data_IF_514040561770
#
_entry.id   IF_514040561770
#
_cell.length_a   1.000
_cell.length_b   1.000
_cell.length_c   1.000
_cell.angle_alpha   90.00
_cell.angle_beta   90.00
_cell.angle_gamma   90.00
#
_symmetry.space_group_name_H-M   'P 1'
#
loop_
_entity.id
_entity.type
_entity.pdbx_description
1 polymer ?
#
# COMPACT_ATOMS: atom_id res chain seq x y z
N UNK A 1 11.87 5.09 15.94
CA UNK A 1 11.73 6.43 16.12
C UNK A 1 10.08 6.48 15.73
N UNK A 2 9.49 7.33 16.36
CA UNK A 2 7.94 7.19 15.78
C UNK A 2 7.89 8.11 14.96
N UNK A 3 6.88 8.11 13.91
CA UNK A 3 6.82 8.80 12.93
C UNK A 3 6.21 10.16 13.09
N UNK A 4 6.52 11.49 12.63
CA UNK A 4 5.62 12.70 12.81
C UNK A 4 4.84 12.76 12.44
N UNK A 5 3.36 13.78 12.79
CA UNK A 5 2.29 13.89 12.58
C UNK A 5 1.91 14.16 10.63
N UNK A 6 3.07 14.86 10.45
CA UNK A 6 3.01 15.30 9.07
C UNK A 6 3.59 14.06 8.07
N UNK A 7 4.52 12.92 8.64
CA UNK A 7 4.55 12.38 7.52
C UNK A 7 3.09 10.79 7.90
N UNK A 8 2.98 10.88 9.17
CA UNK A 8 1.41 10.29 8.69
C UNK A 8 0.30 10.97 8.32
N UNK A 9 0.03 12.58 8.03
CA UNK A 9 -0.74 13.21 7.16
C UNK A 9 -0.23 13.10 5.28
N UNK A 10 1.16 12.67 5.31
CA UNK A 10 1.56 12.47 4.01
C UNK A 10 1.42 11.15 3.46
N UNK A 11 2.01 10.04 4.77
CA UNK A 11 1.69 8.91 4.07
C UNK A 11 -0.17 8.65 3.75
N UNK A 12 -1.04 8.86 4.58
CA UNK A 12 -2.37 8.66 4.39
C UNK A 12 -2.53 9.41 3.05
N UNK A 13 -2.58 10.68 2.78
CA UNK A 13 -2.51 11.26 0.60
C UNK A 13 -2.43 10.45 0.30
N UNK A 14 -0.70 9.64 0.41
CA UNK A 14 0.03 8.49 -0.82
C UNK A 14 -0.88 7.58 -0.95
N UNK A 15 -1.17 6.82 0.19
CA UNK A 15 -2.26 5.64 0.16
C UNK A 15 -3.51 6.19 -0.37
N UNK A 16 -4.08 7.29 0.25
CA UNK A 16 -5.42 7.60 -0.77
C UNK A 16 -5.24 7.55 -2.36
N UNK A 17 -4.23 8.42 -2.60
CA UNK A 17 -4.31 8.45 -3.89
C UNK A 17 -3.68 7.01 -4.75
N UNK A 18 -2.95 6.03 -4.51
CA UNK A 18 -2.67 4.66 -4.98
C UNK A 18 -4.14 3.48 -4.65
N UNK A 19 -4.14 3.85 -3.77
CA UNK A 19 -5.82 3.13 -3.77
C UNK A 19 -6.77 3.71 -4.48
N UNK A 20 -7.07 4.81 -4.74
CA UNK A 20 -7.78 5.71 -6.32
C UNK A 20 -7.47 5.26 -7.76
N UNK A 21 -6.17 5.34 -7.65
CA UNK A 21 -5.33 5.20 -9.17
C UNK A 21 -5.53 3.59 -9.37
N UNK A 22 -5.30 2.90 -8.62
CA UNK A 22 -4.90 1.22 -8.70
C UNK A 22 -6.24 0.52 -9.63
N UNK A 23 -7.75 0.82 -8.83
CA UNK A 23 -8.71 0.27 -9.65
C UNK A 23 -8.50 -1.13 -9.08
N UNK A 24 -7.81 -1.35 -8.07
CA UNK A 24 -7.60 -3.23 -7.71
C UNK A 24 -8.75 -3.36 -6.64
N UNK A 25 -8.47 -4.42 -6.17
CA UNK A 25 -9.18 -5.10 -4.85
C UNK A 25 -9.02 -4.84 -3.97
N UNK A 26 -8.72 -3.75 -2.71
CA UNK A 26 -7.76 -4.08 -1.96
C UNK A 26 -8.30 -4.89 -0.95
N UNK A 27 -7.68 -5.69 -0.39
CA UNK A 27 -8.05 -6.93 0.66
C UNK A 27 -7.49 -6.29 1.89
N UNK A 28 -6.45 -5.67 2.25
CA UNK A 28 -6.19 -5.55 3.38
C UNK A 28 -5.06 -4.53 3.50
N UNK A 29 -5.16 -3.43 4.40
CA UNK A 29 -4.08 -2.19 4.74
C UNK A 29 -3.93 -2.49 6.23
N UNK A 30 -2.42 -2.13 6.59
CA UNK A 30 -1.92 -2.73 7.70
C UNK A 30 -1.18 -1.53 7.63
N UNK A 31 -0.25 -0.64 8.91
CA UNK A 31 0.41 0.13 8.70
C UNK A 31 1.61 -0.59 10.35
N UNK A 32 2.90 -0.77 9.60
CA UNK A 32 3.75 -2.06 10.15
C UNK A 32 4.61 -0.96 11.32
N UNK A 33 5.23 -1.44 12.35
CA UNK A 33 6.20 -0.57 12.88
C UNK A 33 7.36 0.15 12.54
N UNK A 34 7.41 1.13 12.61
CA UNK A 34 8.03 2.00 11.26
C UNK A 34 7.80 2.79 10.98
N UNK A 35 6.38 3.02 10.77
CA UNK A 35 5.76 4.35 10.20
C UNK A 35 5.19 4.52 8.65
N UNK A 36 5.39 2.84 7.84
CA UNK A 36 5.17 2.02 7.11
C UNK A 36 3.96 1.82 6.64
N UNK A 37 3.34 2.16 5.09
CA UNK A 37 1.90 1.62 5.20
C UNK A 37 2.26 0.52 4.40
N UNK A 38 1.19 -0.27 4.59
CA UNK A 38 1.25 -1.55 3.42
C UNK A 38 -0.33 -2.15 2.63
N UNK A 39 -0.05 -2.29 1.73
CA UNK A 39 -1.39 -2.55 1.04
C UNK A 39 -1.01 -3.91 0.03
N UNK A 40 -2.35 -4.52 0.59
CA UNK A 40 -2.48 -6.21 0.08
C UNK A 40 -3.87 -5.79 -1.54
N UNK A 41 -3.38 -5.95 -2.04
CA UNK A 41 -4.17 -6.21 -3.26
C UNK A 41 -3.83 -6.88 -4.53
N UNK A 42 -5.58 -7.17 -5.00
CA UNK A 42 -5.11 -7.91 -6.30
C UNK A 42 -5.64 -6.91 -7.16
N UNK A 43 -5.14 -7.37 -8.48
CA UNK A 43 -5.56 -6.79 -9.99
C UNK A 43 -6.87 -7.53 -10.29
N UNK A 44 -7.49 -6.36 -11.15
CA UNK A 44 -8.88 -6.63 -11.18
C UNK A 44 -9.28 -7.86 -12.52
N UNK A 45 -8.20 -7.88 -13.19
CA UNK A 45 -8.19 -9.34 -14.21
C UNK A 45 -7.79 -10.60 -13.88
N UNK A 46 -7.52 -10.70 -11.87
CA UNK A 46 -7.03 -12.28 -11.51
C UNK A 46 -8.41 -13.22 -11.90
N UNK A 47 -8.11 -14.37 -12.95
CA UNK A 47 -8.91 -15.36 -12.93
C UNK A 47 -8.60 -16.58 -12.12
N UNK A 48 -9.21 -16.56 -11.21
CA UNK A 48 -9.66 -17.52 -10.00
C UNK A 48 -8.35 -18.31 -9.66
N UNK A 49 -7.16 -18.89 -10.71
CA UNK A 49 -5.66 -19.52 -10.57
C UNK A 49 -5.08 -18.91 -10.08
N UNK A 50 -4.90 -17.46 -10.55
CA UNK A 50 -3.40 -16.58 -10.25
C UNK A 50 -4.02 -16.07 -8.97
N UNK A 51 -2.98 -16.45 -8.03
CA UNK A 51 -2.87 -16.23 -6.67
C UNK A 51 -2.15 -14.91 -6.31
N UNK A 52 -1.85 -14.01 -7.50
CA UNK A 52 -1.00 -13.19 -7.11
C UNK A 52 -1.09 -12.28 -6.34
N UNK A 53 -0.24 -11.70 -5.24
CA UNK A 53 -0.86 -10.62 -4.78
C UNK A 53 0.24 -10.00 -4.77
N UNK A 54 -0.29 -8.40 -5.15
CA UNK A 54 0.93 -7.02 -4.95
C UNK A 54 0.68 -6.52 -3.68
N UNK A 55 2.00 -6.70 -2.90
CA UNK A 55 2.07 -5.89 -1.71
C UNK A 55 2.64 -4.83 -2.11
N UNK A 56 1.67 -3.61 -1.76
CA UNK A 56 2.40 -2.25 -1.97
C UNK A 56 3.19 -1.75 -0.51
N UNK A 57 4.56 -0.91 -0.52
CA UNK A 57 5.02 -0.41 0.69
C UNK A 57 5.49 0.94 0.27
N UNK A 58 4.45 1.41 1.28
CA UNK A 58 4.95 3.13 1.59
C UNK A 58 5.66 3.60 2.50
N UNK A 59 6.76 4.18 2.36
CA UNK A 59 7.74 4.58 3.09
C UNK A 59 7.56 5.89 3.69
N UNK A 60 8.11 6.25 5.01
CA UNK A 60 7.83 7.82 5.62
C UNK A 60 8.45 8.45 4.68
N UNK A 61 9.26 8.24 4.14
CA UNK A 61 10.03 9.45 2.79
C UNK A 61 9.29 10.10 1.75
N UNK A 62 7.97 8.82 1.27
CA UNK A 62 7.00 8.95 0.52
C UNK A 62 7.72 8.07 -0.65
N UNK A 63 8.66 7.05 -0.61
CA UNK A 63 9.61 6.65 -1.18
C UNK A 63 7.91 5.38 -1.69
N UNK A 64 7.84 4.37 -2.32
CA UNK A 64 6.72 3.42 -3.22
C UNK A 64 7.25 2.60 -3.53
N UNK A 65 6.94 1.39 -3.17
CA UNK A 65 7.34 0.10 -3.39
C UNK A 65 6.71 -1.17 -3.63
N UNK A 66 6.54 -1.67 -5.23
CA UNK A 66 5.77 -2.64 -5.52
C UNK A 66 6.16 -3.87 -5.42
N UNK A 67 6.06 -5.07 -4.13
CA UNK A 67 6.59 -6.16 -4.18
C UNK A 67 5.49 -6.96 -4.65
N UNK A 68 5.45 -8.52 -5.21
CA UNK A 68 4.69 -9.27 -5.33
C UNK A 68 5.33 -10.62 -4.59
N UNK A 69 4.61 -11.44 -4.35
CA UNK A 69 4.14 -13.11 -4.59
C UNK A 69 4.14 -13.59 -5.65
#
# INVERSE_FOLDING_TARGET
MEPTLEQYQQLSIICSRITKQLKWYIRWIEQVPGGEIVIIAHPPNLTSNERRRIIITIKLDGTVLYGGT
#
